data_IF_458523474494
#
_entry.id   IF_458523474494
#
_cell.length_a   1.000
_cell.length_b   1.000
_cell.length_c   1.000
_cell.angle_alpha   90.00
_cell.angle_beta   90.00
_cell.angle_gamma   90.00
#
_symmetry.space_group_name_H-M   'P 1'
#
loop_
_entity.id
_entity.type
_entity.pdbx_description
1 polymer ?
#
# COMPACT_ATOMS: atom_id res chain seq x y z
N UNK A 1 -6.99 20.98 -0.03
CA UNK A 1 -8.43 21.34 1.07
C UNK A 1 -7.74 22.94 2.29
N UNK A 2 -6.39 23.43 1.81
CA UNK A 2 -5.89 23.90 2.89
C UNK A 2 -6.49 25.68 3.17
N UNK A 3 -7.19 25.81 2.01
CA UNK A 3 -7.73 26.92 2.09
C UNK A 3 -8.94 27.86 2.27
N UNK A 4 -9.84 27.04 3.17
CA UNK A 4 -11.24 27.55 3.53
C UNK A 4 -11.14 28.07 5.08
N UNK A 5 -10.50 27.18 5.91
CA UNK A 5 -10.70 27.23 7.10
C UNK A 5 -10.12 28.13 8.20
N UNK A 6 -9.17 28.75 7.12
CA UNK A 6 -7.90 29.41 8.04
C UNK A 6 -8.63 30.64 8.53
N UNK A 7 -10.05 31.12 8.28
CA UNK A 7 -10.95 32.54 8.99
C UNK A 7 -11.58 32.09 10.05
N UNK A 8 -11.84 30.92 10.23
CA UNK A 8 -12.21 30.59 11.80
C UNK A 8 -11.40 30.19 12.96
N UNK A 9 -10.59 29.88 12.37
CA UNK A 9 -9.44 29.41 13.65
C UNK A 9 -8.64 30.52 14.29
N UNK A 10 -8.75 31.23 13.24
CA UNK A 10 -7.76 32.45 13.51
C UNK A 10 -8.22 34.05 14.37
N UNK A 11 -9.43 33.90 14.64
CA UNK A 11 -10.05 34.60 15.47
C UNK A 11 -10.10 33.91 16.98
N UNK A 12 -9.42 34.96 17.94
CA UNK A 12 -9.56 34.23 19.38
C UNK A 12 -10.68 35.44 19.89
N UNK A 13 -11.09 34.14 20.36
CA UNK A 13 -12.38 34.31 21.34
C UNK A 13 -13.45 34.90 21.06
N UNK A 14 -14.98 34.47 20.35
CA UNK A 14 -16.04 35.25 20.57
C UNK A 14 -17.14 34.07 20.35
N UNK A 15 -16.94 33.41 18.61
CA UNK A 15 -17.97 31.97 18.32
C UNK A 15 -16.70 30.96 18.63
N UNK A 16 -17.91 29.82 19.44
CA UNK A 16 -17.06 28.46 19.39
C UNK A 16 -16.80 27.39 18.09
N UNK A 17 -15.79 26.68 18.22
CA UNK A 17 -15.43 25.83 16.85
C UNK A 17 -16.43 25.24 17.26
N UNK A 18 -17.59 24.58 15.96
CA UNK A 18 -18.12 22.90 16.04
C UNK A 18 -17.72 22.18 15.69
N UNK A 19 -17.03 21.00 16.35
CA UNK A 19 -16.55 19.80 16.04
C UNK A 19 -17.39 18.46 16.13
N UNK A 20 -16.87 17.89 15.23
CA UNK A 20 -17.97 16.66 14.80
C UNK A 20 -17.37 15.79 15.86
N UNK A 21 -18.85 15.15 16.59
CA UNK A 21 -18.46 14.26 17.78
C UNK A 21 -18.96 15.20 19.31
N UNK A 22 -18.99 16.74 19.06
CA UNK A 22 -18.97 17.71 20.40
C UNK A 22 -20.07 18.10 20.14
N UNK A 23 -21.24 17.87 21.10
CA UNK A 23 -22.73 19.09 20.98
C UNK A 23 -22.28 20.36 21.18
N UNK A 24 -22.65 21.15 19.99
CA UNK A 24 -22.49 22.76 19.68
C UNK A 24 -20.65 23.29 19.60
N UNK A 25 -20.85 24.39 20.15
CA UNK A 25 -19.81 25.34 19.28
C UNK A 25 -18.94 25.73 20.80
N UNK A 26 -17.61 24.95 20.87
CA UNK A 26 -16.62 24.93 21.63
C UNK A 26 -15.83 26.39 21.79
N UNK A 27 -15.46 27.06 23.01
CA UNK A 27 -14.76 27.66 23.49
C UNK A 27 -13.06 26.46 23.39
N UNK A 28 -12.12 26.73 22.86
CA UNK A 28 -10.96 25.90 22.82
C UNK A 28 -9.58 26.54 23.25
N UNK A 29 -8.88 26.18 24.05
CA UNK A 29 -7.43 26.99 24.77
C UNK A 29 -6.45 27.19 23.55
N UNK A 30 -6.09 28.15 23.65
CA UNK A 30 -5.16 28.75 23.02
C UNK A 30 -3.63 28.07 22.66
N UNK A 31 -4.03 26.91 23.77
CA UNK A 31 -2.38 26.51 23.55
C UNK A 31 -2.80 25.03 22.85
N UNK A 32 -3.93 24.75 22.31
CA UNK A 32 -4.21 23.17 21.45
C UNK A 32 -4.69 24.11 20.19
N UNK A 33 -4.71 25.11 19.98
CA UNK A 33 -5.04 26.15 18.52
C UNK A 33 -3.71 26.10 17.99
N UNK A 34 -2.61 26.61 19.15
CA UNK A 34 -1.05 26.42 19.03
C UNK A 34 -0.49 25.28 18.54
N UNK A 35 -0.78 24.42 19.07
CA UNK A 35 -0.17 23.05 18.89
C UNK A 35 -1.22 22.43 17.40
N UNK A 36 -2.33 22.46 17.11
CA UNK A 36 -2.56 22.12 16.06
C UNK A 36 -2.29 23.16 14.80
N UNK A 37 -1.67 24.51 14.43
CA UNK A 37 -1.16 24.97 13.65
C UNK A 37 0.48 23.97 13.46
N UNK A 38 0.94 24.05 14.18
CA UNK A 38 2.66 23.27 14.11
C UNK A 38 2.48 22.03 13.54
N UNK A 39 1.49 21.37 14.11
CA UNK A 39 1.17 20.00 13.74
C UNK A 39 0.32 20.01 12.02
N UNK A 40 -0.44 20.58 11.41
CA UNK A 40 -0.70 21.41 10.42
C UNK A 40 0.22 21.26 9.39
N UNK A 41 1.48 22.51 9.41
CA UNK A 41 2.35 22.57 8.97
C UNK A 41 3.39 21.25 9.23
N UNK A 42 4.01 20.55 10.11
CA UNK A 42 3.82 18.94 10.41
C UNK A 42 3.73 18.31 9.35
N UNK A 43 2.81 17.86 8.88
CA UNK A 43 1.49 16.79 8.58
C UNK A 43 1.15 16.97 7.04
N UNK A 44 0.85 18.45 6.79
CA UNK A 44 -0.10 18.77 5.74
C UNK A 44 -1.55 18.30 6.36
N UNK A 45 -2.06 18.46 7.07
CA UNK A 45 -3.14 18.21 7.89
C UNK A 45 -4.20 19.10 7.89
N UNK A 46 -5.63 19.97 7.41
CA UNK A 46 -6.62 20.55 7.87
C UNK A 46 -6.53 20.51 9.42
N UNK A 47 -6.41 21.61 9.57
CA UNK A 47 -6.54 22.42 11.16
C UNK A 47 -7.61 21.72 12.12
N UNK A 48 -9.20 21.29 11.07
CA UNK A 48 -10.11 21.06 11.71
C UNK A 48 -9.96 19.87 12.59
N UNK A 49 -9.40 18.65 11.42
CA UNK A 49 -9.33 17.56 11.62
C UNK A 49 -8.18 16.98 12.40
N UNK A 50 -7.14 18.39 12.88
CA UNK A 50 -6.20 18.00 14.07
C UNK A 50 -6.48 18.64 14.91
N UNK A 51 -7.40 19.18 15.60
CA UNK A 51 -8.34 19.78 16.59
C UNK A 51 -9.18 18.65 17.13
N UNK A 52 -9.54 17.99 16.29
CA UNK A 52 -9.99 16.77 16.38
C UNK A 52 -9.16 15.81 17.24
N UNK A 53 -8.30 15.42 16.18
CA UNK A 53 -7.01 14.14 16.68
C UNK A 53 -6.69 14.72 18.21
N UNK A 54 -6.46 16.16 18.27
CA UNK A 54 -5.43 16.59 19.80
C UNK A 54 -6.72 16.74 20.70
N UNK A 55 -7.83 16.47 20.79
CA UNK A 55 -9.09 16.40 21.67
C UNK A 55 -9.17 15.05 21.58
N UNK A 56 -8.71 14.11 20.78
CA UNK A 56 -8.70 12.71 20.80
C UNK A 56 -7.74 12.05 22.39
N UNK A 57 -6.70 12.62 21.65
CA UNK A 57 -5.10 12.72 22.12
C UNK A 57 -5.01 13.27 23.90
N UNK A 58 -6.27 14.07 23.86
CA UNK A 58 -6.22 14.97 25.81
C UNK A 58 -7.38 13.48 26.09
N UNK A 59 -8.60 13.16 25.73
CA UNK A 59 -9.70 12.48 26.09
C UNK A 59 -8.46 10.93 26.24
N UNK A 60 -7.93 10.61 25.68
CA UNK A 60 -6.74 9.21 25.95
C UNK A 60 -5.78 9.36 26.51
N UNK A 61 -5.47 10.67 26.98
CA UNK A 61 -3.90 10.63 27.72
C UNK A 61 -3.58 9.87 28.90
N UNK A 62 -4.82 9.79 29.77
CA UNK A 62 -4.54 9.03 30.77
C UNK A 62 -4.02 7.51 30.88
N UNK A 63 -4.40 6.67 29.38
CA UNK A 63 -4.01 5.78 29.02
C UNK A 63 -2.27 5.49 28.75
N UNK A 64 -1.60 6.82 28.30
CA UNK A 64 -0.21 7.69 28.05
C UNK A 64 0.98 8.16 29.03
N UNK A 65 1.34 7.41 30.52
CA UNK A 65 1.45 8.16 31.17
C UNK A 65 2.70 9.08 31.14
N UNK A 66 3.03 10.06 31.03
CA UNK A 66 4.37 10.54 30.92
C UNK A 66 4.78 11.22 29.12
N UNK A 67 3.67 10.84 28.03
CA UNK A 67 3.25 11.70 26.78
C UNK A 67 2.47 13.03 27.00
N UNK A 68 2.82 13.96 26.41
CA UNK A 68 1.95 15.12 25.83
C UNK A 68 1.08 14.52 25.42
N UNK A 69 -0.52 15.07 25.31
CA UNK A 69 -1.63 15.10 24.82
C UNK A 69 -1.45 15.36 22.99
N UNK A 70 -0.59 16.32 22.56
CA UNK A 70 0.05 16.34 21.02
C UNK A 70 0.72 15.03 20.65
N UNK A 71 1.60 14.20 21.58
CA UNK A 71 2.16 13.22 21.19
C UNK A 71 1.53 12.30 21.12
N UNK A 72 0.73 12.51 21.86
CA UNK A 72 -0.84 10.87 22.10
C UNK A 72 -1.24 10.78 20.72
N UNK A 73 -2.03 12.34 20.25
CA UNK A 73 -2.71 12.40 19.17
C UNK A 73 -1.65 12.33 17.63
N UNK A 74 -0.10 12.34 17.70
CA UNK A 74 0.32 11.42 16.94
C UNK A 74 0.59 10.18 16.89
N UNK A 75 0.61 9.93 18.02
CA UNK A 75 0.51 8.28 17.78
C UNK A 75 -0.76 8.02 17.11
N UNK A 76 -1.85 8.21 17.79
CA UNK A 76 -3.12 7.29 17.17
C UNK A 76 -3.44 7.96 15.50
N UNK A 77 -2.88 8.84 15.39
CA UNK A 77 -2.57 9.58 13.79
C UNK A 77 -2.31 8.38 13.00
N UNK A 78 -1.12 7.94 13.79
CA UNK A 78 -0.34 6.63 12.90
C UNK A 78 -0.98 5.30 13.12
N UNK A 79 -1.29 4.89 14.32
CA UNK A 79 -2.32 4.21 14.79
C UNK A 79 -3.60 3.77 13.83
N UNK A 80 -4.41 5.07 13.57
CA UNK A 80 -5.21 5.04 12.38
C UNK A 80 -4.86 4.55 11.28
N UNK A 81 -3.75 5.14 10.78
CA UNK A 81 -3.28 4.93 9.00
C UNK A 81 -3.14 3.23 9.33
N UNK A 82 -2.42 2.73 10.80
CA UNK A 82 -2.16 1.00 10.49
C UNK A 82 -3.39 0.20 10.75
N UNK A 83 -3.86 0.98 11.30
CA UNK A 83 -5.33 0.21 11.27
C UNK A 83 -5.88 0.26 9.57
N UNK A 84 -6.54 1.04 9.09
CA UNK A 84 -6.65 1.27 8.13
C UNK A 84 -6.32 0.07 6.73
N UNK A 85 -4.61 0.14 7.03
CA UNK A 85 -4.00 -0.57 5.92
C UNK A 85 -3.86 -2.06 6.23
N UNK A 86 -4.23 -2.26 7.80
CA UNK A 86 -4.13 -3.77 8.21
C UNK A 86 -6.02 -4.11 8.20
N UNK A 87 -6.62 -2.90 8.28
CA UNK A 87 -7.84 -3.81 7.70
C UNK A 87 -8.20 -3.79 6.46
N UNK A 88 -7.48 -2.98 5.36
CA UNK A 88 -7.76 -3.72 3.68
C UNK A 88 -6.41 -4.30 3.50
N UNK A 89 -5.38 -4.71 4.37
CA UNK A 89 -5.10 -5.93 4.39
C UNK A 89 -5.90 -7.37 4.27
N UNK A 90 -6.81 -7.34 5.48
CA UNK A 90 -7.87 -8.64 5.58
C UNK A 90 -8.93 -9.03 4.97
N UNK A 91 -9.16 -7.52 3.61
CA UNK A 91 -10.23 -7.76 2.60
C UNK A 91 -9.66 -8.53 2.08
N UNK A 92 -8.33 -8.20 1.80
CA UNK A 92 -7.70 -8.76 0.38
C UNK A 92 -7.07 -10.10 0.53
N UNK A 93 -7.11 -10.40 1.76
CA UNK A 93 -7.20 -12.17 2.29
C UNK A 93 -8.08 -12.20 2.14
N UNK A 94 -9.31 -11.82 2.24
CA UNK A 94 -10.28 -12.55 2.20
C UNK A 94 -11.26 -12.82 0.82
N UNK A 95 -10.37 -12.47 -0.41
CA UNK A 95 -10.64 -12.67 -2.04
C UNK A 95 -10.95 -14.37 -2.18
N UNK A 96 -11.43 -14.42 -3.07
CA UNK A 96 -10.74 -15.80 -3.62
C UNK A 96 -9.70 -16.21 -4.51
N UNK A 97 -8.99 -17.31 -3.70
CA UNK A 97 -7.53 -17.20 -4.01
C UNK A 97 -7.05 -18.00 -4.23
N UNK A 98 -5.82 -17.98 -4.95
CA UNK A 98 -4.92 -18.74 -5.69
C UNK A 98 -4.05 -20.07 -4.24
N UNK A 99 -3.93 -19.18 -3.10
CA UNK A 99 -2.55 -19.51 -2.19
C UNK A 99 -3.18 -19.31 -0.86
N UNK A 100 -4.64 -18.66 -0.30
CA UNK A 100 -5.29 -18.80 0.98
C UNK A 100 -6.77 -18.72 0.84
N UNK A 101 -7.21 -19.32 1.25
CA UNK A 101 -8.71 -19.67 1.14
C UNK A 101 -9.01 -19.77 2.41
N UNK A 102 -10.23 -18.26 2.64
CA UNK A 102 -11.25 -18.39 3.89
C UNK A 102 -12.42 -19.10 3.39
N UNK A 103 -13.36 -19.31 4.62
CA UNK A 103 -14.34 -20.00 4.67
C UNK A 103 -15.65 -19.50 4.30
N UNK A 104 -15.73 -18.49 3.54
CA UNK A 104 -16.89 -17.73 3.88
C UNK A 104 -17.96 -17.58 2.61
N UNK A 105 -18.87 -17.07 3.76
CA UNK A 105 -20.11 -16.68 2.46
C UNK A 105 -19.80 -16.66 1.17
N UNK A 106 -20.72 -16.83 0.13
CA UNK A 106 -20.53 -16.68 -1.30
C UNK A 106 -20.79 -15.17 -1.22
N UNK A 107 -21.81 -14.71 -0.39
CA UNK A 107 -22.50 -13.03 -0.59
C UNK A 107 -21.01 -12.25 -0.37
N UNK A 108 -20.71 -12.65 1.02
CA UNK A 108 -19.19 -12.13 1.58
C UNK A 108 -18.59 -12.30 0.81
N UNK A 109 -18.02 -13.07 0.08
CA UNK A 109 -17.00 -13.21 -0.86
C UNK A 109 -17.25 -12.50 -2.23
N UNK A 110 -18.46 -12.08 -2.83
CA UNK A 110 -19.08 -11.14 -3.93
C UNK A 110 -19.25 -9.83 -3.13
N UNK A 111 -19.06 -9.53 -2.22
CA UNK A 111 -19.31 -8.24 -1.80
C UNK A 111 -17.95 -7.33 -1.64
N UNK A 112 -17.26 -8.65 -0.93
CA UNK A 112 -15.69 -8.28 -1.00
C UNK A 112 -15.03 -7.88 -1.95
N UNK A 113 -15.15 -8.98 -2.73
CA UNK A 113 -14.06 -9.19 -4.19
C UNK A 113 -14.43 -7.73 -5.01
N UNK A 114 -16.02 -7.45 -4.81
CA UNK A 114 -16.57 -5.86 -5.56
C UNK A 114 -15.58 -5.37 -5.52
N UNK A 115 -15.84 -4.75 -4.14
CA UNK A 115 -15.28 -3.46 -3.01
C UNK A 115 -13.53 -3.21 -3.58
N UNK A 116 -13.37 -4.61 -3.58
CA UNK A 116 -11.41 -4.94 -3.98
C UNK A 116 -10.88 -4.26 -5.04
N UNK A 117 -12.02 -4.78 -6.29
CA UNK A 117 -11.93 -4.69 -7.46
C UNK A 117 -12.15 -3.01 -7.82
N UNK A 118 -13.06 -2.60 -7.35
CA UNK A 118 -13.26 -1.24 -7.72
C UNK A 118 -11.92 -0.48 -7.00
N UNK A 119 -11.74 -0.66 -6.17
CA UNK A 119 -10.49 0.19 -5.52
C UNK A 119 -9.16 -0.14 -6.25
N UNK A 120 -9.05 -1.40 -6.75
CA UNK A 120 -7.90 -1.42 -7.73
C UNK A 120 -7.77 -0.89 -9.30
N UNK A 121 -9.50 -0.34 -9.73
CA UNK A 121 -9.90 -0.19 -10.96
C UNK A 121 -9.50 1.40 -10.68
N UNK A 122 -9.50 2.02 -9.25
CA UNK A 122 -9.12 3.47 -8.78
C UNK A 122 -7.41 3.94 -8.75
N UNK A 123 -6.87 3.01 -8.88
CA UNK A 123 -5.29 3.18 -8.78
C UNK A 123 -4.54 2.38 -7.32
N UNK A 124 -5.38 1.76 -6.45
CA UNK A 124 -4.99 1.32 -5.30
C UNK A 124 -3.00 0.95 -5.35
N UNK A 125 -2.88 0.57 -6.73
CA UNK A 125 -1.33 -0.16 -6.77
C UNK A 125 -0.18 1.18 -6.49
N UNK A 126 -0.73 2.04 -7.25
CA UNK A 126 -0.26 3.33 -7.17
C UNK A 126 -0.22 4.34 -6.16
N UNK A 127 -1.29 4.11 -5.16
CA UNK A 127 -1.50 4.78 -4.08
C UNK A 127 -1.28 3.71 -2.98
N UNK A 128 -1.09 2.79 -2.87
CA UNK A 128 0.08 2.00 -1.70
C UNK A 128 1.62 2.43 -1.74
N UNK A 129 1.96 2.41 -3.21
CA UNK A 129 3.63 2.45 -3.62
C UNK A 129 3.78 3.75 -3.15
N UNK A 130 3.31 5.23 -3.34
CA UNK A 130 3.52 6.45 -3.63
C UNK A 130 3.45 6.53 -1.74
N UNK A 131 2.14 6.26 -0.93
CA UNK A 131 2.00 6.17 0.46
C UNK A 131 3.38 5.33 0.89
N UNK A 132 4.00 3.84 0.72
CA UNK A 132 5.26 3.60 1.08
C UNK A 132 6.75 4.54 0.96
N UNK A 133 6.33 5.51 -0.01
CA UNK A 133 7.28 6.49 -0.48
C UNK A 133 7.46 7.40 0.51
N UNK A 134 6.05 8.05 0.45
CA UNK A 134 5.64 9.31 1.33
C UNK A 134 6.49 9.32 2.98
N UNK A 135 6.49 7.85 3.09
CA UNK A 135 6.19 7.88 4.84
C UNK A 135 7.44 7.66 5.26
N UNK A 136 8.52 7.70 4.30
CA UNK A 136 9.72 8.25 4.91
C UNK A 136 10.54 9.63 5.01
N UNK A 137 10.06 10.19 5.03
CA UNK A 137 9.97 11.52 5.13
C UNK A 137 9.49 12.00 6.70
N UNK A 138 9.96 11.88 7.86
CA UNK A 138 9.60 12.78 8.76
C UNK A 138 9.92 12.01 9.97
N UNK A 139 10.84 12.61 11.12
CA UNK A 139 10.52 13.59 12.23
C UNK A 139 11.94 13.78 12.20
N UNK A 140 11.82 15.39 12.91
CA UNK A 140 13.13 16.10 13.59
C UNK A 140 13.21 15.44 15.30
N UNK A 141 14.12 16.50 15.93
CA UNK A 141 15.49 15.46 16.98
C UNK A 141 15.22 15.25 18.08
N UNK A 142 13.99 14.65 18.80
CA UNK A 142 14.29 14.17 20.02
C UNK A 142 14.15 12.49 20.23
N UNK A 143 15.06 12.10 20.59
CA UNK A 143 15.70 10.41 20.55
C UNK A 143 14.33 9.41 21.10
N UNK A 144 14.17 9.37 21.93
CA UNK A 144 13.05 8.66 22.74
C UNK A 144 11.49 8.70 21.98
N UNK A 145 11.27 10.02 22.39
CA UNK A 145 9.77 10.30 21.30
C UNK A 145 9.44 10.00 19.87
N UNK A 146 10.78 10.25 19.07
CA UNK A 146 10.93 9.99 17.71
C UNK A 146 11.05 8.19 17.49
N UNK A 147 11.71 7.47 18.15
CA UNK A 147 11.56 5.83 18.52
C UNK A 147 10.06 5.10 18.21
N UNK A 148 9.34 5.66 19.23
CA UNK A 148 8.01 5.49 19.03
C UNK A 148 7.28 5.86 17.60
N UNK A 149 7.34 7.32 17.49
CA UNK A 149 6.74 7.57 16.32
C UNK A 149 6.98 6.78 15.04
N UNK A 150 8.76 6.74 14.90
CA UNK A 150 9.08 5.98 13.96
C UNK A 150 9.13 4.55 13.81
N UNK A 151 8.95 3.79 14.70
CA UNK A 151 8.42 2.42 14.72
C UNK A 151 6.54 2.37 14.24
N UNK A 152 6.00 3.20 14.56
CA UNK A 152 4.86 3.12 14.11
C UNK A 152 4.33 3.20 12.38
N UNK A 153 5.52 4.30 11.78
CA UNK A 153 5.72 4.74 10.59
C UNK A 153 6.22 3.20 9.92
N UNK A 154 7.21 2.69 10.23
CA UNK A 154 7.47 1.53 9.29
C UNK A 154 6.69 0.63 9.49
N UNK A 155 6.39 0.24 10.47
CA UNK A 155 4.84 -1.07 10.39
C UNK A 155 3.80 -0.22 9.86
N UNK A 156 3.27 1.51 9.58
CA UNK A 156 2.59 1.27 8.71
C UNK A 156 3.10 1.08 6.87
N UNK A 157 4.38 1.18 6.72
CA UNK A 157 4.94 1.07 5.76
C UNK A 157 5.29 -0.33 5.59
N UNK A 158 5.52 -1.66 6.24
CA UNK A 158 5.18 -2.85 5.88
C UNK A 158 3.55 -3.05 5.67
N UNK A 159 2.77 -2.64 6.65
CA UNK A 159 1.23 -3.43 6.14
C UNK A 159 0.95 -2.58 4.83
N UNK A 160 1.21 -1.42 4.72
CA UNK A 160 0.98 -1.29 3.16
C UNK A 160 1.64 -2.09 2.19
N UNK A 161 2.62 -2.02 2.14
CA UNK A 161 3.95 -3.26 1.01
C UNK A 161 2.70 -4.64 1.26
N UNK A 162 2.57 -5.05 2.37
CA UNK A 162 2.01 -6.20 3.11
C UNK A 162 0.58 -6.26 2.59
N UNK A 163 -0.40 -5.17 2.06
CA UNK A 163 -0.76 -5.02 1.17
C UNK A 163 -1.02 -5.28 -0.51
N UNK A 164 -0.20 -5.25 -1.27
CA UNK A 164 0.40 -5.12 -2.33
C UNK A 164 0.58 -6.91 -2.69
N UNK A 165 1.30 -6.90 -1.42
CA UNK A 165 2.05 -8.35 -1.54
C UNK A 165 0.98 -9.04 -1.46
N UNK A 166 -0.26 -9.48 -0.79
CA UNK A 166 -1.47 -10.38 -0.02
C UNK A 166 -2.03 -9.90 -1.53
N UNK A 167 -2.10 -9.06 -2.19
CA UNK A 167 -2.90 -8.95 -3.59
C UNK A 167 -2.30 -9.83 -4.46
N UNK A 168 -1.54 -9.91 -4.74
CA UNK A 168 -0.31 -10.39 -5.14
C UNK A 168 -0.40 -11.97 -5.55
N UNK A 169 -0.33 -12.59 -4.09
CA UNK A 169 -0.83 -14.13 -4.02
C UNK A 169 -2.14 -14.13 -4.17
N UNK A 170 -2.79 -13.21 -4.21
CA UNK A 170 -4.44 -13.88 -4.84
C UNK A 170 -4.92 -14.20 -6.67
N UNK A 171 -3.86 -12.88 -7.18
CA UNK A 171 -4.35 -12.42 -8.20
C UNK A 171 -3.34 -11.42 -9.07
N UNK A 172 -2.24 -11.64 -10.25
CA UNK A 172 -1.17 -11.06 -10.57
C UNK A 172 -1.62 -10.30 -11.19
N UNK A 173 -0.81 -9.03 -11.04
CA UNK A 173 -1.29 -7.12 -11.76
C UNK A 173 -1.85 -7.09 -12.59
N UNK A 174 -2.04 -6.16 -13.27
CA UNK A 174 -2.31 -5.78 -14.90
C UNK A 174 -1.17 -5.18 -15.09
N UNK A 175 -1.20 -5.39 -16.40
CA UNK A 175 0.67 -4.53 -17.14
C UNK A 175 0.91 -3.18 -16.49
N UNK A 176 0.13 -1.96 -16.26
CA UNK A 176 0.28 -0.83 -15.56
C UNK A 176 0.50 -1.05 -14.22
N UNK A 177 -0.32 -1.41 -13.38
CA UNK A 177 0.08 -1.57 -11.92
C UNK A 177 1.51 -2.42 -11.59
N UNK A 178 1.92 -3.08 -12.98
CA UNK A 178 3.46 -4.48 -12.69
C UNK A 178 4.25 -3.38 -12.99
N UNK A 179 4.14 -2.20 -14.41
CA UNK A 179 5.29 -1.36 -14.59
C UNK A 179 5.04 -0.50 -13.12
N UNK A 180 4.48 -0.13 -12.79
CA UNK A 180 4.46 1.55 -11.95
C UNK A 180 5.66 0.25 -10.87
N UNK A 181 5.34 -0.98 -10.41
CA UNK A 181 5.70 -2.10 -9.21
C UNK A 181 7.41 -2.43 -9.71
N UNK A 182 7.60 -2.68 -11.00
CA UNK A 182 9.00 -2.59 -11.22
C UNK A 182 9.71 -0.90 -11.38
N UNK A 183 8.88 0.04 -12.12
CA UNK A 183 9.29 1.62 -11.81
C UNK A 183 9.66 1.89 -9.82
N UNK A 184 9.47 1.49 -9.17
CA UNK A 184 9.37 1.60 -8.05
C UNK A 184 10.75 1.05 -7.21
N UNK A 185 10.63 -0.47 -7.69
CA UNK A 185 11.94 -1.52 -7.72
C UNK A 185 13.39 -0.67 -8.27
N UNK A 186 13.44 -0.33 -9.07
CA UNK A 186 14.36 0.03 -9.60
C UNK A 186 15.28 1.26 -8.67
N UNK A 187 14.35 1.94 -8.21
CA UNK A 187 14.82 3.14 -7.32
C UNK A 187 15.40 3.11 -5.97
N UNK A 188 15.11 1.50 -5.35
CA UNK A 188 15.56 0.83 -4.05
C UNK A 188 16.96 0.84 -4.42
N UNK A 189 17.25 1.31 -3.10
CA UNK A 189 18.55 1.04 -2.07
C UNK A 189 18.49 0.14 -0.96
N UNK A 190 19.67 -1.00 -0.74
CA UNK A 190 20.06 -1.52 0.51
C UNK A 190 20.35 -0.52 1.62
N UNK A 191 20.15 -1.32 2.74
CA UNK A 191 20.45 -0.81 3.81
C UNK A 191 22.06 -0.72 3.82
N UNK A 192 22.01 0.06 5.13
CA UNK A 192 23.96 0.27 5.28
C UNK A 192 24.77 -0.27 5.51
N UNK A 193 24.16 -2.45 5.99
CA UNK A 193 24.74 -3.18 6.01
C UNK A 193 24.85 -3.80 4.50
N UNK A 194 24.01 -3.43 3.77
CA UNK A 194 23.97 -4.27 2.43
C UNK A 194 22.46 -5.22 1.95
N UNK A 195 22.32 -4.89 3.39
CA UNK A 195 20.34 -6.19 3.36
C UNK A 195 19.22 -5.24 2.82
N UNK A 196 18.47 -6.02 2.30
CA UNK A 196 17.44 -5.39 1.98
C UNK A 196 16.20 -5.63 3.45
N UNK A 197 15.22 -4.56 3.37
CA UNK A 197 14.53 -3.64 4.32
C UNK A 197 13.54 -5.01 4.33
N UNK A 198 12.12 -5.18 5.13
CA UNK A 198 11.46 -5.94 5.16
C UNK A 198 10.15 -5.56 4.12
N UNK A 199 10.13 -3.86 3.89
CA UNK A 199 9.62 -3.13 3.42
C UNK A 199 9.83 -3.60 1.43
N UNK A 200 10.97 -3.60 1.41
CA UNK A 200 11.36 -3.86 0.37
C UNK A 200 11.47 -5.08 -0.25
N UNK A 201 11.35 -6.20 0.63
CA UNK A 201 11.17 -7.51 0.40
C UNK A 201 9.49 -7.84 -0.01
N UNK A 202 9.03 -7.37 0.56
CA UNK A 202 7.29 -7.59 0.87
C UNK A 202 6.85 -7.18 -1.05
N UNK A 203 7.74 -6.00 -1.30
CA UNK A 203 7.28 -5.30 -2.01
C UNK A 203 7.96 -6.02 -3.85
N UNK A 204 9.33 -6.93 -3.48
CA UNK A 204 10.01 -7.94 -4.50
C UNK A 204 9.22 -9.07 -4.67
N UNK A 205 8.38 -9.55 -3.43
CA UNK A 205 7.98 -10.68 -3.81
C UNK A 205 6.42 -10.76 -4.17
N UNK A 206 5.77 -9.22 -4.06
CA UNK A 206 4.77 -8.69 -4.79
C UNK A 206 4.65 -9.17 -6.26
N UNK A 207 6.14 -8.80 -6.93
CA UNK A 207 6.41 -8.69 -8.23
C UNK A 207 6.51 -10.34 -8.50
N UNK A 208 7.56 -11.09 -7.71
CA UNK A 208 7.51 -12.32 -7.49
C UNK A 208 6.17 -13.23 -8.18
N UNK A 209 5.62 -12.58 -7.28
CA UNK A 209 4.39 -13.07 -7.20
C UNK A 209 3.22 -13.00 -8.33
N UNK A 210 3.07 -11.95 -8.81
CA UNK A 210 3.45 -11.67 -10.24
C UNK A 210 3.49 -12.24 -11.70
N UNK A 211 4.58 -12.83 -11.22
CA UNK A 211 5.29 -13.61 -12.45
C UNK A 211 5.07 -14.91 -12.05
N UNK A 212 4.52 -15.31 -10.96
CA UNK A 212 4.65 -17.16 -10.84
C UNK A 212 3.12 -17.79 -11.52
N UNK A 213 3.98 -18.85 -12.31
CA UNK A 213 3.60 -19.18 -12.90
C UNK A 213 3.38 -20.87 -13.00
N UNK A 214 3.84 -21.04 -11.58
CA UNK A 214 3.90 -22.31 -11.32
C UNK A 214 2.96 -23.32 -10.91
N UNK A 215 1.97 -22.89 -10.96
CA UNK A 215 0.15 -24.10 -10.75
C UNK A 215 0.11 -24.58 -12.67
N UNK A 216 0.28 -24.16 -13.55
CA UNK A 216 0.57 -24.51 -14.62
C UNK A 216 0.81 -26.01 -14.91
N UNK A 217 2.05 -26.33 -13.82
CA UNK A 217 2.56 -27.68 -13.94
C UNK A 217 2.07 -28.44 -12.79
N UNK A 218 1.29 -27.89 -12.04
CA UNK A 218 0.38 -28.68 -11.07
C UNK A 218 -0.74 -29.41 -11.32
N UNK A 219 -1.34 -29.05 -12.65
CA UNK A 219 -2.42 -29.82 -12.98
C UNK A 219 -3.35 -30.02 -12.42
N UNK A 220 -3.95 -28.66 -11.92
CA UNK A 220 -5.12 -27.99 -11.13
C UNK A 220 -6.34 -28.16 -11.09
N UNK A 221 -7.73 -28.89 -11.05
CA UNK A 221 -9.14 -28.77 -11.46
C UNK A 221 -9.25 -27.26 -11.70
N UNK A 222 -8.79 -25.94 -11.82
CA UNK A 222 -9.23 -24.38 -12.00
C UNK A 222 -8.08 -24.40 -12.81
N UNK A 223 -8.01 -24.67 -13.83
CA UNK A 223 -6.45 -24.72 -14.45
C UNK A 223 -6.93 -23.67 -15.87
N UNK A 224 -7.95 -24.28 -15.98
CA UNK A 224 -8.86 -22.97 -17.08
C UNK A 224 -9.12 -21.69 -17.06
N UNK A 225 -9.45 -21.75 -15.70
CA UNK A 225 -10.09 -20.28 -15.18
C UNK A 225 -8.77 -19.51 -14.48
N UNK A 226 -8.33 -20.22 -14.13
CA UNK A 226 -6.45 -19.95 -13.58
C UNK A 226 -5.92 -18.56 -15.08
N UNK A 227 -6.08 -19.80 -16.45
CA UNK A 227 -5.51 -19.55 -17.29
C UNK A 227 -5.92 -18.26 -18.10
N UNK A 228 -7.28 -18.10 -18.06
CA UNK A 228 -8.12 -16.67 -18.27
C UNK A 228 -7.82 -15.49 -17.38
N UNK A 229 -7.18 -15.63 -16.10
CA UNK A 229 -7.05 -14.69 -15.14
C UNK A 229 -5.59 -14.34 -14.90
N UNK A 230 -5.21 -15.08 -15.80
CA UNK A 230 -3.81 -14.73 -16.12
C UNK A 230 -3.04 -13.45 -17.18
N UNK A 231 -2.75 -11.97 -16.88
CA UNK A 231 -2.22 -11.06 -17.49
C UNK A 231 -1.39 -11.45 -18.69
N UNK A 232 -0.33 -12.09 -18.30
CA UNK A 232 0.84 -13.16 -18.78
C UNK A 232 0.08 -13.51 -20.67
N UNK A 233 -1.38 -13.75 -20.83
CA UNK A 233 -2.00 -14.41 -21.77
C UNK A 233 -3.36 -13.64 -22.39
N UNK A 234 -3.91 -12.88 -21.64
CA UNK A 234 -5.17 -12.39 -21.10
C UNK A 234 -4.99 -10.76 -22.22
N UNK A 235 -3.29 -10.42 -21.73
CA UNK A 235 -3.08 -8.82 -22.20
C UNK A 235 -1.87 -8.59 -22.97
N UNK A 236 -2.82 -8.61 -24.10
CA UNK A 236 -1.83 -8.57 -25.67
C UNK A 236 -0.67 -7.78 -25.50
N UNK A 237 -0.20 -6.55 -24.66
CA UNK A 237 1.10 -5.65 -24.64
C UNK A 237 2.15 -6.01 -23.14
N UNK A 238 1.19 -7.06 -22.69
CA UNK A 238 1.64 -7.47 -20.38
C UNK A 238 3.26 -8.18 -21.05
N UNK A 239 3.30 -8.93 -21.84
CA UNK A 239 5.13 -9.33 -22.28
C UNK A 239 5.70 -8.59 -22.70
N UNK A 240 5.46 -7.91 -23.52
CA UNK A 240 6.34 -7.16 -24.36
C UNK A 240 6.43 -5.75 -23.41
N UNK A 241 6.07 -4.93 -22.61
CA UNK A 241 6.08 -4.41 -21.87
C UNK A 241 7.32 -4.37 -20.48
N UNK A 242 6.53 -5.51 -20.10
CA UNK A 242 7.30 -6.13 -19.19
C UNK A 242 8.54 -6.75 -19.14
N UNK A 243 8.70 -7.09 -20.63
CA UNK A 243 10.20 -7.74 -21.03
C UNK A 243 11.15 -6.24 -21.27
N UNK A 244 10.54 -5.52 -22.15
CA UNK A 244 11.28 -4.39 -22.26
C UNK A 244 11.87 -3.62 -20.78
N UNK A 245 10.57 -3.60 -19.85
CA UNK A 245 11.29 -3.16 -18.75
C UNK A 245 12.18 -3.96 -17.95
N UNK A 246 12.34 -4.94 -17.72
CA UNK A 246 12.91 -5.68 -16.78
C UNK A 246 14.37 -5.83 -17.74
N UNK A 247 14.34 -6.22 -19.10
CA UNK A 247 15.58 -7.23 -19.64
C UNK A 247 16.08 -5.66 -20.33
N UNK A 248 15.64 -4.91 -21.15
CA UNK A 248 15.90 -3.93 -22.13
C UNK A 248 16.35 -2.77 -21.60
N UNK A 249 15.22 -2.22 -20.25
CA UNK A 249 15.24 -1.42 -19.39
C UNK A 249 16.63 -0.88 -19.01
N UNK A 250 16.85 0.42 -18.11
CA UNK A 250 17.38 0.90 -17.02
C UNK A 250 18.20 -0.09 -16.37
N UNK A 251 19.65 -0.31 -15.87
CA UNK A 251 19.80 -0.97 -14.97
C UNK A 251 18.91 -0.40 -13.28
N UNK A 252 18.48 -0.91 -12.89
CA UNK A 252 18.38 -0.70 -11.20
C UNK A 252 19.39 -0.56 -10.45
N UNK A 253 19.18 0.50 -9.25
CA UNK A 253 19.90 0.50 -8.49
C UNK A 253 20.82 -0.73 -7.57
N UNK A 254 19.60 -1.95 -7.51
CA UNK A 254 20.12 -2.76 -7.05
C UNK A 254 20.15 -3.93 -8.25
N UNK A 255 21.48 -4.15 -8.58
CA UNK A 255 21.48 -5.30 -9.75
C UNK A 255 21.25 -6.68 -9.67
N UNK A 256 21.50 -6.82 -8.30
CA UNK A 256 21.13 -8.10 -7.95
C UNK A 256 19.66 -8.44 -7.69
N UNK A 257 19.17 -7.47 -6.92
CA UNK A 257 17.79 -7.77 -7.29
C UNK A 257 16.84 -7.75 -8.56
N UNK A 258 17.73 -7.04 -9.87
CA UNK A 258 17.30 -6.71 -11.14
C UNK A 258 17.62 -8.40 -11.69
N UNK A 259 18.28 -8.72 -11.53
CA UNK A 259 19.09 -10.01 -11.66
C UNK A 259 17.89 -11.41 -11.27
N UNK A 260 17.26 -11.01 -10.21
CA UNK A 260 16.68 -12.32 -9.39
C UNK A 260 14.81 -11.86 -10.26
N UNK A 261 14.94 -10.50 -10.13
CA UNK A 261 13.41 -10.39 -11.06
C UNK A 261 13.86 -10.98 -12.20
N UNK A 262 14.55 -11.04 -13.23
CA UNK A 262 14.82 -11.45 -14.75
C UNK A 262 14.86 -12.23 -14.61
N UNK A 263 15.29 -13.40 -13.46
CA UNK A 263 15.04 -14.99 -13.17
C UNK A 263 13.85 -15.38 -13.27
N UNK A 264 13.22 -14.95 -12.54
CA UNK A 264 11.86 -15.33 -12.07
C UNK A 264 10.87 -15.16 -13.59
N UNK A 265 11.24 -13.84 -14.30
CA UNK A 265 10.94 -13.52 -15.61
C UNK A 265 10.85 -14.74 -16.33
N UNK A 266 12.30 -14.86 -16.50
CA UNK A 266 12.86 -16.11 -17.63
C UNK A 266 12.78 -17.15 -17.58
N UNK A 267 12.16 -17.66 -16.03
CA UNK A 267 11.28 -19.26 -16.08
C UNK A 267 9.96 -19.35 -16.15
N UNK A 268 9.22 -17.71 -16.04
CA UNK A 268 7.89 -17.72 -16.32
C UNK A 268 7.35 -18.23 -17.97
N UNK A 269 8.31 -17.14 -18.83
CA UNK A 269 8.17 -17.33 -20.11
C UNK A 269 8.65 -18.92 -20.78
N UNK A 270 9.58 -19.24 -19.91
CA UNK A 270 10.02 -20.56 -20.15
C UNK A 270 8.55 -21.90 -19.53
N UNK A 271 8.54 -21.95 -18.94
CA UNK A 271 6.59 -22.43 -18.54
C UNK A 271 5.66 -22.43 -19.05
N UNK A 272 5.54 -21.28 -19.65
CA UNK A 272 4.55 -20.43 -20.70
C UNK A 272 4.68 -20.99 -22.13
N UNK A 273 5.90 -21.13 -22.49
CA UNK A 273 6.53 -21.78 -23.82
C UNK A 273 5.97 -23.53 -24.07
N UNK A 274 6.02 -24.25 -22.79
CA UNK A 274 5.85 -25.23 -22.37
C UNK A 274 4.11 -25.56 -22.94
N UNK A 275 3.50 -24.59 -22.48
CA UNK A 275 1.76 -24.67 -22.74
C UNK A 275 1.71 -24.52 -24.32
N UNK A 276 2.69 -24.04 -24.95
CA UNK A 276 2.19 -24.07 -26.30
C UNK A 276 2.27 -24.91 -27.13
N UNK A 277 3.19 -26.15 -26.76
CA UNK A 277 3.52 -27.47 -26.93
C UNK A 277 2.40 -28.69 -26.87
N UNK A 278 1.57 -28.36 -25.84
CA UNK A 278 0.81 -29.28 -24.88
C UNK A 278 -1.08 -28.80 -24.91
N UNK A 279 -0.60 -27.62 -25.65
CA UNK A 279 -2.31 -27.08 -25.49
C UNK A 279 -2.90 -26.96 -26.92
N UNK A 280 -3.88 -26.97 -27.36
CA UNK A 280 -4.65 -26.43 -28.90
C UNK A 280 -5.66 -24.92 -28.05
N UNK A 281 -4.06 -24.06 -27.87
CA UNK A 281 -4.73 -22.87 -27.63
C UNK A 281 -4.33 -21.86 -29.09
N UNK A 282 -4.96 -22.38 -30.29
CA UNK A 282 -4.81 -21.88 -31.29
C UNK A 282 -4.98 -20.15 -31.42
N UNK A 283 -3.95 -19.75 -32.38
CA UNK A 283 -3.89 -18.11 -32.67
C UNK A 283 -3.41 -17.31 -31.94
N UNK A 284 -1.96 -16.71 -31.67
CA UNK A 284 -1.49 -15.78 -31.37
C UNK A 284 0.08 -15.37 -31.84
N UNK A 285 -0.08 -16.14 -33.04
CA UNK A 285 1.52 -16.52 -33.74
C UNK A 285 0.52 -15.88 -34.87
N UNK A 286 0.83 -14.15 -35.11
CA UNK A 286 1.18 -13.67 -36.49
C UNK A 286 -0.20 -12.59 -37.35
N UNK A 287 0.01 -11.06 -37.60
CA UNK A 287 0.06 -11.02 -38.80
C UNK A 287 0.50 -9.84 -38.51
N UNK A 288 1.25 -9.58 -39.28
CA UNK A 288 1.46 -7.65 -39.42
C UNK A 288 2.23 -7.23 -38.74
#
# INVERSE_FOLDING_TARGET
YKNSVNFKVRKPSTEGIAIQGLQGAHLLPEQLLTEAFILSDLFDIGELALLELLLAGENQQHHFPGLSWGLVAVLLYWDGKLCVANSLRSLIQCLHCKTFTLELSEELLALTTHFTDELMSQGLTTCLLTLVSEINRGLGNEKHRKEVSDLIKEYCRQALADCLFAWTCQSPLGKDDTLALIGHLETMTSEADGSLDSVNLALVMALLYCLDVSFLEQGTEDREDLLQALPLLTEKQYMSSVHSRLVEGVPWKLQGLQAVCRLAWALALRALSQLSQGSSLVEFRGTG
#
